data_IF_181394922919
#
_entry.id   IF_181394922919
#
_cell.length_a   1.000
_cell.length_b   1.000
_cell.length_c   1.000
_cell.angle_alpha   90.00
_cell.angle_beta   90.00
_cell.angle_gamma   90.00
#
_symmetry.space_group_name_H-M   'P 1'
#
loop_
_entity.id
_entity.type
_entity.pdbx_description
1 polymer ?
#
# COMPACT_ATOMS: atom_id res chain seq x y z
N UNK A 1 -14.66 14.24 -21.89
CA UNK A 1 -14.07 14.22 -20.16
C UNK A 1 -12.38 14.84 -21.06
N UNK A 2 -12.05 15.85 -20.05
CA UNK A 2 -10.74 16.57 -20.34
C UNK A 2 -9.72 15.81 -19.46
N UNK A 3 -8.49 15.14 -20.10
CA UNK A 3 -7.37 14.80 -18.98
C UNK A 3 -7.41 15.47 -17.34
N UNK A 4 -7.71 16.30 -17.65
CA UNK A 4 -7.92 17.27 -16.13
C UNK A 4 -9.17 16.79 -15.13
N UNK A 5 -9.76 16.58 -15.82
CA UNK A 5 -11.53 16.15 -14.85
C UNK A 5 -11.21 14.55 -14.57
N UNK A 6 -10.28 13.72 -15.71
CA UNK A 6 -9.83 12.45 -15.59
C UNK A 6 -9.15 12.40 -14.29
N UNK A 7 -8.42 13.11 -14.27
CA UNK A 7 -7.35 13.07 -12.81
C UNK A 7 -7.86 13.40 -11.79
N UNK A 8 -8.87 14.48 -11.55
CA UNK A 8 -9.93 15.22 -11.13
C UNK A 8 -10.41 13.83 -9.94
N UNK A 9 -11.04 13.25 -10.76
CA UNK A 9 -12.25 12.11 -10.81
C UNK A 9 -10.85 11.06 -9.88
N UNK A 10 -10.16 10.61 -10.42
CA UNK A 10 -8.79 9.18 -9.81
C UNK A 10 -8.91 9.65 -8.71
N UNK A 11 -8.53 10.93 -8.34
CA UNK A 11 -7.71 11.44 -7.16
C UNK A 11 -9.05 11.33 -5.87
N UNK A 12 -10.86 11.72 -6.22
CA UNK A 12 -11.73 12.24 -5.56
C UNK A 12 -12.27 10.54 -5.44
N UNK A 13 -12.12 9.45 -6.15
CA UNK A 13 -12.05 7.75 -6.07
C UNK A 13 -11.28 7.77 -5.08
N UNK A 14 -9.85 7.96 -5.17
CA UNK A 14 -9.18 7.20 -4.34
C UNK A 14 -9.22 7.84 -2.85
N UNK A 15 -9.89 8.89 -2.84
CA UNK A 15 -9.98 9.43 -1.24
C UNK A 15 -11.06 9.11 -0.77
N UNK A 16 -12.07 8.82 -1.32
CA UNK A 16 -13.40 7.95 -0.87
C UNK A 16 -12.82 6.63 -0.33
N UNK A 17 -12.17 6.06 -1.12
CA UNK A 17 -11.79 4.95 -1.03
C UNK A 17 -10.60 4.72 0.11
N UNK A 18 -9.69 5.52 0.63
CA UNK A 18 -8.96 5.97 1.69
C UNK A 18 -10.01 6.28 2.90
N UNK A 19 -10.90 7.07 2.95
CA UNK A 19 -11.86 7.21 4.22
C UNK A 19 -13.06 5.89 4.19
N UNK A 20 -13.32 5.03 3.71
CA UNK A 20 -13.92 4.27 3.83
C UNK A 20 -13.23 3.53 4.60
N UNK A 21 -12.09 2.90 4.14
CA UNK A 21 -10.88 2.10 4.88
C UNK A 21 -10.81 2.46 6.11
N UNK A 22 -10.58 3.80 6.29
CA UNK A 22 -10.04 4.61 7.47
C UNK A 22 -11.44 4.70 8.49
N UNK A 23 -12.84 5.27 8.25
CA UNK A 23 -13.74 4.43 9.19
C UNK A 23 -14.08 3.26 9.70
N UNK A 24 -13.77 2.61 8.53
CA UNK A 24 -13.73 0.93 9.50
C UNK A 24 -12.65 0.56 9.96
N UNK A 25 -11.49 1.27 10.38
CA UNK A 25 -10.79 1.11 11.05
C UNK A 25 -10.90 2.02 12.55
N UNK A 26 -11.22 2.83 12.44
CA UNK A 26 -11.71 3.88 13.30
C UNK A 26 -12.82 3.25 14.22
N UNK A 27 -14.44 2.56 13.66
CA UNK A 27 -15.03 1.71 14.20
C UNK A 27 -14.85 0.74 14.87
N UNK A 28 -13.52 -0.30 15.11
CA UNK A 28 -12.76 -0.95 15.53
C UNK A 28 -12.86 -0.37 17.31
N UNK A 29 -12.47 0.60 17.24
CA UNK A 29 -11.65 0.94 18.13
C UNK A 29 -12.09 2.69 18.90
N UNK A 30 -12.16 3.37 20.39
CA UNK A 30 -12.19 4.98 20.79
C UNK A 30 -10.81 4.99 20.66
N UNK A 31 -10.46 7.08 20.51
CA UNK A 31 -9.24 7.61 20.35
C UNK A 31 -8.33 6.91 21.84
N UNK A 32 -7.56 6.48 21.88
CA UNK A 32 -6.39 6.45 22.72
C UNK A 32 -5.41 5.49 22.42
N UNK A 33 -5.68 3.99 22.81
CA UNK A 33 -4.63 2.75 22.37
C UNK A 33 -5.30 2.13 21.26
N UNK A 34 -4.43 1.96 20.50
CA UNK A 34 -4.73 1.12 19.04
C UNK A 34 -5.34 -0.62 19.66
N UNK A 35 -6.53 -0.86 19.49
CA UNK A 35 -7.24 -1.83 19.91
C UNK A 35 -6.68 -3.04 19.57
N UNK A 36 -6.72 -4.55 19.31
CA UNK A 36 -6.09 -5.22 18.91
C UNK A 36 -7.03 -5.96 17.41
N UNK A 37 -8.58 -5.53 17.90
CA UNK A 37 -9.40 -5.62 15.90
C UNK A 37 -8.87 -4.62 14.97
N UNK A 38 -7.93 -3.17 15.66
CA UNK A 38 -7.33 -2.41 14.59
C UNK A 38 -6.49 -2.65 14.47
N UNK A 39 -4.98 -3.91 15.09
CA UNK A 39 -3.99 -4.17 14.53
C UNK A 39 -4.45 -5.36 13.43
N UNK A 40 -5.34 -6.00 13.51
CA UNK A 40 -5.86 -7.25 13.01
C UNK A 40 -5.99 -6.69 11.23
N UNK A 41 -6.95 -5.70 11.37
CA UNK A 41 -7.23 -5.21 10.00
C UNK A 41 -6.36 -4.06 9.71
N UNK A 42 -5.64 -3.47 10.68
CA UNK A 42 -4.30 -3.16 9.76
C UNK A 42 -3.25 -3.90 9.12
N UNK A 43 -2.99 -5.17 9.67
CA UNK A 43 -2.45 -6.56 8.83
C UNK A 43 -2.89 -6.94 7.92
N UNK A 44 -4.23 -6.80 7.39
CA UNK A 44 -5.25 -7.22 6.62
C UNK A 44 -5.14 -5.98 5.25
N UNK A 45 -4.60 -5.21 5.31
CA UNK A 45 -4.92 -4.57 4.87
C UNK A 45 -3.23 -4.22 4.10
N UNK A 46 -2.40 -4.51 5.24
CA UNK A 46 -1.26 -4.83 5.12
C UNK A 46 -0.33 -5.73 3.47
N UNK A 47 -0.80 -6.69 4.18
CA UNK A 47 -0.95 -8.27 3.20
C UNK A 47 -1.61 -7.81 1.53
N UNK A 48 -2.99 -7.45 1.91
CA UNK A 48 -3.52 -6.53 0.25
C UNK A 48 -2.63 -5.67 -0.59
N UNK A 49 -1.99 -4.73 0.15
CA UNK A 49 -1.56 -3.16 -0.45
C UNK A 49 -0.31 -3.20 -0.04
N UNK A 50 0.41 -3.51 0.82
CA UNK A 50 1.65 -3.15 1.43
C UNK A 50 1.73 -2.06 2.30
N UNK A 51 2.73 -1.71 3.21
CA UNK A 51 2.98 -1.19 4.43
C UNK A 51 2.31 0.10 4.31
N UNK A 52 3.15 0.12 3.22
CA UNK A 52 2.89 1.70 2.70
C UNK A 52 1.91 2.43 2.12
N UNK A 53 1.54 1.93 1.56
CA UNK A 53 -0.40 2.12 1.08
C UNK A 53 -1.10 2.23 2.40
N UNK A 54 -1.15 0.89 3.18
CA UNK A 54 -1.61 1.14 4.75
C UNK A 54 -1.69 2.24 5.30
N UNK A 55 -0.47 2.37 5.43
CA UNK A 55 0.33 3.99 6.19
C UNK A 55 -0.65 5.41 5.94
N UNK A 56 -0.66 5.22 4.33
CA UNK A 56 -1.62 6.52 4.19
C UNK A 56 -2.92 6.22 4.28
N UNK A 57 -3.35 5.05 3.90
CA UNK A 57 -4.58 4.60 3.85
C UNK A 57 -5.52 4.90 5.27
N UNK A 58 -4.86 4.34 6.37
CA UNK A 58 -5.22 4.59 7.60
C UNK A 58 -4.91 5.79 8.49
N UNK A 59 -4.10 6.33 7.59
CA UNK A 59 -3.04 7.98 8.36
C UNK A 59 -2.39 7.43 9.48
N UNK A 60 -1.56 6.69 9.54
CA UNK A 60 -1.26 6.22 10.46
C UNK A 60 0.67 6.08 10.51
N UNK A 61 1.36 6.57 10.86
CA UNK A 61 2.53 6.52 10.77
C UNK A 61 3.39 5.58 10.31
N UNK A 62 4.20 5.31 9.73
CA UNK A 62 4.63 3.98 8.76
C UNK A 62 5.61 2.84 10.03
N UNK A 63 6.31 3.83 10.44
CA UNK A 63 7.13 3.11 11.62
C UNK A 63 5.87 2.45 12.99
N UNK A 64 4.77 3.32 13.19
CA UNK A 64 3.62 2.31 13.97
C UNK A 64 3.11 0.44 13.47
N UNK A 65 3.33 1.03 12.37
CA UNK A 65 2.92 0.10 11.38
C UNK A 65 3.90 -1.35 11.25
N UNK A 66 5.50 -1.10 11.30
CA UNK A 66 6.63 -1.52 10.64
C UNK A 66 7.04 -2.31 12.50
N UNK A 67 6.34 -1.30 13.54
CA UNK A 67 6.62 -2.12 15.11
C UNK A 67 5.49 -2.99 15.10
N UNK A 68 4.61 -2.77 14.96
CA UNK A 68 3.21 -4.17 14.88
C UNK A 68 3.86 -5.33 14.07
N UNK A 69 4.13 -5.14 13.08
CA UNK A 69 4.39 -5.96 12.07
C UNK A 69 5.98 -6.82 12.92
N UNK A 70 6.65 -6.24 13.02
CA UNK A 70 7.72 -6.85 13.83
C UNK A 70 7.57 -7.79 15.71
N UNK A 71 6.63 -7.06 16.37
CA UNK A 71 5.96 -7.67 17.74
C UNK A 71 5.23 -8.96 17.23
N UNK A 72 4.10 -8.80 16.40
CA UNK A 72 3.53 -9.96 15.94
C UNK A 72 4.05 -11.16 15.31
N UNK A 73 5.36 -10.94 14.62
CA UNK A 73 5.97 -11.70 13.96
C UNK A 73 5.53 -11.79 12.29
N UNK A 74 4.88 -10.66 11.44
CA UNK A 74 4.12 -10.63 10.95
C UNK A 74 5.38 -9.95 9.97
N UNK A 75 5.69 -10.95 8.71
CA UNK A 75 6.28 -11.15 7.88
C UNK A 75 5.89 -10.12 6.80
N UNK A 76 6.38 -8.68 6.49
CA UNK A 76 5.74 -8.22 5.16
C UNK A 76 6.64 -8.21 4.39
N UNK A 77 6.64 -8.73 3.47
CA UNK A 77 7.53 -9.11 2.20
C UNK A 77 7.65 -7.42 1.82
N UNK A 78 8.83 -7.25 1.54
CA UNK A 78 9.75 -5.80 1.10
C UNK A 78 8.66 -5.19 -0.06
N UNK A 79 8.62 -5.67 -0.84
CA UNK A 79 7.32 -5.37 -1.79
C UNK A 79 6.57 -6.38 -2.18
N UNK A 80 4.84 -5.98 -3.07
CA UNK A 80 4.14 -6.68 -3.43
C UNK A 80 4.94 -7.75 -4.66
N UNK A 81 4.58 -8.88 -4.73
CA UNK A 81 4.75 -9.83 -5.74
C UNK A 81 4.75 -9.27 -7.39
N UNK A 82 3.70 -8.31 -7.56
CA UNK A 82 4.02 -7.86 -8.89
C UNK A 82 5.06 -6.92 -9.24
N UNK A 83 5.20 -6.39 -8.06
CA UNK A 83 6.50 -5.64 -8.34
C UNK A 83 7.65 -5.89 -8.66
N UNK A 84 8.20 -7.38 -8.51
CA UNK A 84 9.20 -7.93 -8.70
C UNK A 84 9.24 -8.47 -10.54
N UNK A 85 7.90 -8.56 -10.67
CA UNK A 85 7.63 -9.36 -11.29
C UNK A 85 7.56 -7.96 -13.11
N UNK A 86 7.29 -6.69 -12.22
CA UNK A 86 7.68 -6.03 -13.05
C UNK A 86 9.16 -5.35 -13.29
N UNK A 87 9.95 -5.19 -12.23
CA UNK A 87 11.10 -5.40 -12.08
C UNK A 87 12.24 -6.13 -12.92
N UNK A 88 11.40 -7.43 -13.49
CA UNK A 88 12.08 -8.24 -14.23
C UNK A 88 11.42 -8.34 -15.50
N UNK A 89 10.43 -7.50 -16.03
CA UNK A 89 10.02 -7.58 -17.13
C UNK A 89 11.28 -5.91 -17.75
N UNK A 90 11.13 -5.38 -16.83
CA UNK A 90 11.98 -3.90 -17.20
C UNK A 90 13.56 -4.50 -17.37
N UNK A 91 14.36 -5.59 -16.54
CA UNK A 91 15.47 -6.13 -16.88
C UNK A 91 15.28 -7.17 -18.33
N UNK A 92 14.29 -7.46 -18.41
CA UNK A 92 14.31 -8.51 -19.97
C UNK A 92 14.45 -7.12 -20.90
N UNK A 93 14.04 -6.03 -20.83
CA UNK A 93 13.37 -5.35 -21.91
C UNK A 93 15.21 -4.10 -22.35
N UNK A 94 15.47 -4.24 -21.50
CA UNK A 94 16.98 -3.61 -20.87
C UNK A 94 17.75 -4.55 -21.61
N UNK A 95 17.83 -5.60 -21.42
CA UNK A 95 18.83 -6.80 -22.27
C UNK A 95 18.24 -6.70 -23.34
N UNK A 96 16.81 -6.63 -23.94
CA UNK A 96 17.23 -6.65 -25.67
C UNK A 96 17.12 -5.27 -26.53
N UNK A 97 17.08 -4.19 -25.64
CA UNK A 97 17.54 -3.04 -26.21
C UNK A 97 19.31 -3.09 -26.24
N UNK A 98 20.23 -3.53 -25.15
CA UNK A 98 21.58 -3.87 -24.93
C UNK A 98 21.99 -4.66 -25.85
N UNK A 99 21.37 -5.92 -26.46
CA UNK A 99 21.46 -7.06 -27.45
C UNK A 99 21.55 -6.27 -29.02
N UNK A 100 20.62 -5.23 -29.21
CA UNK A 100 20.60 -4.59 -30.48
C UNK A 100 21.50 -3.16 -30.63
N UNK A 101 22.39 -3.63 -29.46
CA UNK A 101 23.40 -2.68 -29.92
C UNK A 101 22.69 -0.66 -28.84
N UNK A 102 21.75 -0.70 -28.71
CA UNK A 102 21.25 0.47 -28.49
C UNK A 102 21.48 1.06 -26.58
N UNK A 103 22.05 0.23 -26.44
CA UNK A 103 22.02 0.01 -24.34
C UNK A 103 23.26 0.41 -23.81
#
# INVERSE_FOLDING_TARGET
MSKAETRQLMIAMQQQFYEEKRYHFLAFGNEGQYTESQKNYAFELIDEYGIRATARILQIPRRTLQRWCGLYGVYVKRCPSWVYEWAERRREKRRFWQYRGYG
#
